data_IF_678024010838
#
_entry.id   IF_678024010838
#
_cell.length_a   1.000
_cell.length_b   1.000
_cell.length_c   1.000
_cell.angle_alpha   90.00
_cell.angle_beta   90.00
_cell.angle_gamma   90.00
#
_symmetry.space_group_name_H-M   'P 1'
#
loop_
_entity.id
_entity.type
_entity.pdbx_description
1 polymer ?
#
# COMPACT_ATOMS: atom_id res chain seq x y z
N UNK A 1 34.32 -8.55 0.18
CA UNK A 1 33.35 -8.66 -1.22
C UNK A 1 32.87 -7.54 -2.00
N UNK A 2 32.65 -7.37 -3.21
CA UNK A 2 32.37 -6.53 -3.97
C UNK A 2 31.04 -7.07 -4.91
N UNK A 3 29.67 -5.66 -5.23
CA UNK A 3 29.06 -6.03 -6.13
C UNK A 3 29.53 -5.83 -7.16
N UNK A 4 28.76 -6.40 -8.67
CA UNK A 4 29.47 -6.65 -9.87
C UNK A 4 28.58 -4.97 -10.25
N UNK A 5 29.32 -4.70 -11.51
CA UNK A 5 28.83 -3.49 -11.66
C UNK A 5 27.63 -3.84 -12.81
N UNK A 6 26.36 -4.04 -12.08
CA UNK A 6 24.95 -4.13 -12.70
C UNK A 6 24.68 -3.22 -13.20
N UNK A 7 25.12 -1.75 -12.76
CA UNK A 7 24.43 -0.75 -13.51
C UNK A 7 25.41 -0.56 -14.59
N UNK A 8 26.28 -0.34 -15.33
CA UNK A 8 26.96 0.10 -16.59
C UNK A 8 27.22 -1.92 -17.12
N UNK A 9 26.87 -2.90 -16.38
CA UNK A 9 26.48 -3.83 -17.32
C UNK A 9 28.02 -4.54 -17.59
N UNK A 10 28.52 -3.93 -16.82
CA UNK A 10 30.22 -4.58 -16.82
C UNK A 10 30.13 -5.66 -15.77
N UNK A 11 31.46 -6.77 -16.38
CA UNK A 11 31.19 -8.01 -15.86
C UNK A 11 32.68 -7.91 -15.18
N UNK A 12 33.87 -7.02 -15.86
CA UNK A 12 35.37 -6.83 -14.90
C UNK A 12 35.32 -5.70 -13.88
N UNK A 13 34.42 -5.29 -13.29
CA UNK A 13 34.10 -4.14 -12.67
C UNK A 13 32.87 -4.15 -11.47
N UNK A 14 33.74 -4.06 -10.22
CA UNK A 14 32.82 -4.10 -8.98
C UNK A 14 31.98 -3.08 -9.37
N UNK A 15 31.25 -2.69 -8.55
CA UNK A 15 30.01 -1.22 -8.76
C UNK A 15 31.00 -0.07 -7.63
N UNK A 16 32.15 -0.79 -6.80
CA UNK A 16 33.03 0.33 -6.56
C UNK A 16 33.64 1.15 -7.34
N UNK A 17 34.10 0.97 -8.41
CA UNK A 17 34.69 0.85 -9.31
C UNK A 17 36.24 -0.38 -10.23
N UNK A 18 36.48 -0.83 -8.42
CA UNK A 18 37.36 -1.37 -8.56
C UNK A 18 37.45 -2.72 -10.10
N UNK A 19 38.56 -2.72 -10.80
CA UNK A 19 38.54 -3.61 -12.11
C UNK A 19 38.72 -5.10 -11.77
N UNK A 20 37.88 -5.70 -11.64
CA UNK A 20 38.27 -7.73 -11.36
C UNK A 20 38.56 -8.23 -12.54
N UNK A 21 39.71 -8.83 -12.86
CA UNK A 21 40.22 -9.95 -13.87
C UNK A 21 39.72 -10.74 -14.30
N UNK A 22 39.48 -11.72 -12.75
CA UNK A 22 39.00 -12.92 -12.88
C UNK A 22 37.72 -13.08 -11.89
N UNK A 23 36.50 -12.71 -11.73
CA UNK A 23 35.77 -12.35 -11.20
C UNK A 23 34.82 -13.59 -10.73
N UNK A 24 34.98 -14.06 -9.31
CA UNK A 24 34.33 -15.45 -9.10
C UNK A 24 33.36 -15.18 -8.41
N UNK A 25 32.11 -15.69 -9.36
CA UNK A 25 30.69 -15.83 -8.25
C UNK A 25 30.38 -16.23 -7.45
N UNK A 26 29.75 -16.06 -6.23
CA UNK A 26 29.40 -16.27 -5.01
C UNK A 26 28.24 -16.35 -5.34
N UNK A 27 27.56 -17.91 -5.06
CA UNK A 27 26.12 -18.74 -5.01
C UNK A 27 25.03 -17.83 -3.90
N UNK A 28 25.43 -17.07 -3.42
CA UNK A 28 24.92 -16.49 -2.02
C UNK A 28 26.26 -15.88 -0.79
N UNK A 29 26.40 -14.52 -0.81
CA UNK A 29 26.68 -13.72 0.66
C UNK A 29 26.39 -14.58 1.40
N UNK A 30 27.51 -15.37 2.23
CA UNK A 30 27.23 -15.79 3.73
C UNK A 30 26.94 -14.59 4.19
N UNK A 31 26.30 -14.47 5.67
CA UNK A 31 26.23 -13.63 6.50
C UNK A 31 27.50 -13.21 7.41
N UNK A 32 28.51 -13.70 7.55
CA UNK A 32 29.78 -13.67 7.89
C UNK A 32 30.49 -12.44 6.91
N UNK A 33 30.44 -12.42 5.57
CA UNK A 33 31.40 -11.57 4.49
C UNK A 33 30.79 -10.74 4.03
N UNK A 34 32.02 -9.61 4.55
CA UNK A 34 32.20 -8.27 4.91
C UNK A 34 32.11 -7.90 3.33
N UNK A 35 30.76 -6.78 3.05
CA UNK A 35 31.37 -6.20 1.31
C UNK A 35 31.68 -4.86 2.09
N UNK A 36 32.47 -4.54 0.99
CA UNK A 36 32.81 -3.20 0.76
C UNK A 36 31.92 -2.00 0.96
N UNK A 37 32.43 -0.82 1.75
CA UNK A 37 31.50 0.08 2.53
C UNK A 37 31.00 0.53 1.33
N UNK A 38 31.96 0.96 0.08
CA UNK A 38 32.14 1.94 -1.71
C UNK A 38 30.77 1.38 -2.47
N UNK A 39 30.45 -0.16 -2.70
CA UNK A 39 29.88 -0.81 -2.91
C UNK A 39 28.64 -0.65 -2.12
N UNK A 40 28.34 -1.25 -1.14
CA UNK A 40 27.23 -0.50 -0.01
C UNK A 40 26.46 0.76 -0.37
N UNK A 41 27.65 1.79 0.14
CA UNK A 41 26.88 3.38 -0.40
C UNK A 41 26.82 3.70 -1.68
N UNK A 42 26.95 3.10 -3.17
CA UNK A 42 26.65 3.05 -3.84
C UNK A 42 25.19 2.73 -4.51
N UNK A 43 25.28 0.86 -3.76
CA UNK A 43 23.94 0.74 -3.88
C UNK A 43 22.93 1.65 -3.57
N UNK A 44 22.60 2.05 -2.40
CA UNK A 44 21.80 3.14 -1.72
C UNK A 44 21.93 4.80 -2.62
N UNK A 45 22.50 4.72 -2.93
CA UNK A 45 22.50 6.00 -4.09
C UNK A 45 21.78 5.75 -5.48
N UNK A 46 22.09 4.52 -5.69
CA UNK A 46 21.37 3.86 -7.05
C UNK A 46 19.99 3.71 -6.94
N UNK A 47 19.96 2.76 -5.72
CA UNK A 47 18.17 3.14 -5.61
C UNK A 47 17.90 3.86 -5.08
N UNK A 48 17.65 5.01 -4.54
CA UNK A 48 16.78 6.27 -4.51
C UNK A 48 17.01 6.56 -5.91
N UNK A 49 18.27 6.62 -6.87
CA UNK A 49 17.98 7.39 -8.25
C UNK A 49 16.91 6.45 -9.10
N UNK A 50 17.24 5.18 -8.65
CA UNK A 50 16.03 4.77 -9.52
C UNK A 50 14.91 4.50 -9.25
N UNK A 51 14.34 4.20 -7.91
CA UNK A 51 13.17 4.98 -7.80
C UNK A 51 12.47 6.52 -8.19
N UNK A 52 13.37 7.18 -7.65
CA UNK A 52 13.24 8.65 -8.21
C UNK A 52 12.76 8.66 -9.68
N UNK A 53 13.58 8.04 -10.46
CA UNK A 53 13.19 8.15 -12.06
C UNK A 53 11.69 6.65 -12.50
N UNK A 54 11.44 6.07 -11.53
CA UNK A 54 10.50 5.53 -11.21
C UNK A 54 9.16 6.59 -11.21
N UNK A 55 9.42 6.81 -9.99
CA UNK A 55 8.36 7.95 -9.78
C UNK A 55 8.08 8.93 -10.33
N UNK A 56 9.24 9.76 -11.22
CA UNK A 56 9.19 10.91 -12.20
C UNK A 56 8.00 10.05 -13.47
N UNK A 57 8.35 9.05 -13.67
CA UNK A 57 7.73 8.25 -14.51
C UNK A 57 6.55 7.90 -14.82
N UNK A 58 6.30 7.56 -13.41
CA UNK A 58 4.83 7.21 -13.53
C UNK A 58 3.80 8.92 -12.80
N UNK A 59 4.27 9.47 -12.80
CA UNK A 59 3.63 10.89 -12.41
C UNK A 59 3.24 11.09 -14.10
N UNK A 60 4.07 11.28 -14.90
CA UNK A 60 3.98 11.45 -16.04
C UNK A 60 2.91 11.06 -16.94
N UNK A 61 3.25 9.63 -16.69
CA UNK A 61 1.82 8.40 -17.36
C UNK A 61 0.70 9.37 -16.31
N UNK A 62 0.46 9.41 -15.34
CA UNK A 62 -0.41 9.51 -14.88
C UNK A 62 -1.35 10.80 -15.00
N UNK A 63 0.01 12.15 -15.27
CA UNK A 63 -0.63 13.38 -16.38
C UNK A 63 -1.54 12.94 -17.71
N UNK A 64 -0.31 12.15 -18.24
CA UNK A 64 -0.96 11.75 -19.95
C UNK A 64 -2.43 10.94 -19.54
N UNK A 65 -2.51 9.98 -18.36
CA UNK A 65 -3.65 9.69 -18.63
C UNK A 65 -4.85 10.36 -18.22
N UNK A 66 -4.65 11.31 -17.31
CA UNK A 66 -5.26 12.50 -17.08
C UNK A 66 -5.70 13.32 -18.61
N UNK A 67 -4.68 13.78 -19.09
CA UNK A 67 -5.36 14.52 -20.13
C UNK A 67 -6.08 13.83 -21.42
N UNK A 68 -5.19 12.70 -21.40
CA UNK A 68 -6.28 11.56 -22.21
C UNK A 68 -7.87 11.56 -22.38
N UNK A 69 -8.01 11.00 -20.97
CA UNK A 69 -9.65 10.38 -20.56
C UNK A 69 -10.23 11.47 -19.83
N UNK A 70 -9.68 13.17 -19.71
CA UNK A 70 -10.28 13.91 -18.90
C UNK A 70 -10.40 13.44 -17.55
N UNK A 71 -9.57 14.68 -16.49
CA UNK A 71 -10.10 14.83 -14.91
C UNK A 71 -11.66 14.57 -14.92
N UNK A 72 -12.24 13.42 -14.84
CA UNK A 72 -13.29 13.00 -14.06
C UNK A 72 -13.56 13.77 -12.49
N UNK A 73 -13.92 15.23 -12.88
CA UNK A 73 -14.08 16.15 -11.84
C UNK A 73 -15.22 15.88 -10.82
N UNK A 74 -14.66 15.79 -9.87
CA UNK A 74 -15.97 14.88 -9.19
C UNK A 74 -17.82 15.89 -8.87
N UNK A 75 -18.21 14.79 -9.78
CA UNK A 75 -19.45 15.62 -9.65
C UNK A 75 -19.89 17.02 -8.64
N UNK A 76 -20.30 18.10 -9.40
CA UNK A 76 -20.44 19.15 -7.93
C UNK A 76 -21.61 18.57 -7.07
N UNK A 77 -21.22 18.19 -5.91
CA UNK A 77 -22.23 17.79 -4.88
C UNK A 77 -23.55 18.53 -4.74
N UNK A 78 -24.78 17.84 -5.58
CA UNK A 78 -25.99 17.89 -5.45
C UNK A 78 -26.25 18.42 -4.17
N UNK A 79 -27.06 19.70 -4.25
CA UNK A 79 -27.26 20.10 -2.45
C UNK A 79 -28.39 19.03 -1.82
N UNK A 80 -27.30 18.03 -0.82
CA UNK A 80 -28.25 17.06 -0.48
C UNK A 80 -29.37 17.69 0.53
N UNK A 81 -30.75 17.57 0.36
CA UNK A 81 -31.65 18.01 1.53
C UNK A 81 -31.06 18.10 3.06
N UNK A 82 -31.20 18.90 3.51
CA UNK A 82 -30.87 19.15 5.22
C UNK A 82 -32.37 18.75 5.79
N UNK A 83 -32.38 17.17 5.60
CA UNK A 83 -33.12 16.44 6.05
C UNK A 83 -31.98 16.08 7.87
N UNK A 84 -32.38 17.07 8.65
CA UNK A 84 -31.63 16.69 10.11
C UNK A 84 -32.17 14.81 10.35
N UNK A 85 -31.49 14.53 10.30
CA UNK A 85 -30.98 13.01 10.67
C UNK A 85 -30.92 12.53 12.43
N UNK A 86 -32.04 12.99 13.01
CA UNK A 86 -32.03 12.95 14.55
C UNK A 86 -30.54 11.79 14.92
N UNK A 87 -29.57 11.82 15.55
CA UNK A 87 -28.45 10.88 15.56
C UNK A 87 -29.33 9.46 16.37
N UNK A 88 -29.04 8.15 15.75
CA UNK A 88 -29.69 7.44 16.18
C UNK A 88 -29.29 6.82 16.99
N UNK A 89 -28.27 7.26 18.12
CA UNK A 89 -27.17 7.34 19.09
C UNK A 89 -27.43 8.11 19.90
N UNK A 90 -27.29 7.81 21.47
CA UNK A 90 -26.95 8.76 22.95
C UNK A 90 -25.47 9.01 22.70
N UNK A 91 -25.38 10.23 22.64
CA UNK A 91 -24.13 11.35 22.98
C UNK A 91 -23.36 11.36 24.12
N UNK A 92 -24.12 10.29 24.96
CA UNK A 92 -23.47 10.23 26.03
C UNK A 92 -22.27 8.96 25.88
N UNK A 93 -22.43 8.00 25.01
CA UNK A 93 -22.02 6.46 24.99
C UNK A 93 -20.50 6.90 24.05
N UNK A 94 -19.81 6.00 24.06
CA UNK A 94 -18.65 5.87 23.62
C UNK A 94 -18.46 6.03 21.94
N UNK A 95 -19.36 5.05 21.62
CA UNK A 95 -19.58 5.07 20.37
C UNK A 95 -20.25 6.29 19.50
N UNK A 96 -21.28 7.32 20.46
CA UNK A 96 -22.10 8.37 20.27
C UNK A 96 -20.57 9.58 19.95
N UNK A 97 -19.58 9.52 21.04
CA UNK A 97 -18.08 10.38 20.77
C UNK A 97 -17.71 10.15 19.35
N UNK A 98 -17.33 8.30 19.07
CA UNK A 98 -16.76 7.88 17.82
C UNK A 98 -17.40 8.82 16.36
N UNK A 99 -19.08 8.52 16.53
CA UNK A 99 -20.03 9.03 15.77
C UNK A 99 -19.45 10.63 15.19
N UNK A 100 -20.00 11.25 16.01
CA UNK A 100 -19.26 12.82 16.03
C UNK A 100 -17.83 13.12 15.27
N UNK A 101 -17.24 12.04 15.95
CA UNK A 101 -15.34 11.96 15.02
C UNK A 101 -15.35 11.46 13.50
N UNK A 102 -16.44 10.90 13.03
CA UNK A 102 -16.74 9.90 12.19
C UNK A 102 -17.40 11.57 11.24
N UNK A 103 -18.34 11.91 11.82
CA UNK A 103 -19.32 12.94 10.98
C UNK A 103 -18.30 14.26 10.87
N UNK A 104 -17.54 15.01 11.77
CA UNK A 104 -16.23 15.79 11.77
C UNK A 104 -15.66 15.31 10.19
N UNK A 105 -15.00 14.28 10.41
CA UNK A 105 -13.86 13.68 9.18
C UNK A 105 -14.84 13.57 7.98
N UNK A 106 -16.40 13.10 7.92
CA UNK A 106 -17.23 13.24 6.86
C UNK A 106 -17.43 14.50 6.20
N UNK A 107 -17.61 15.38 6.77
CA UNK A 107 -17.93 16.77 6.43
C UNK A 107 -16.20 17.44 5.52
N UNK A 108 -15.82 16.72 5.72
CA UNK A 108 -14.06 17.25 4.80
C UNK A 108 -14.34 16.80 3.54
N UNK A 109 -15.07 15.83 3.00
CA UNK A 109 -15.42 14.97 1.57
C UNK A 109 -16.69 15.11 1.10
N UNK A 110 -17.14 15.02 0.25
CA UNK A 110 -18.48 15.47 -0.38
C UNK A 110 -18.24 13.93 -1.17
N UNK A 111 -19.29 13.01 -0.14
CA UNK A 111 -19.82 11.97 -0.20
C UNK A 111 -18.68 10.40 -0.74
N UNK A 112 -17.42 10.82 -0.57
CA UNK A 112 -16.01 9.55 -1.02
C UNK A 112 -14.97 10.35 0.14
N UNK A 113 -15.06 9.06 0.88
CA UNK A 113 -14.10 9.20 2.20
C UNK A 113 -13.09 8.10 1.89
N UNK A 114 -11.54 8.26 1.42
CA UNK A 114 -10.39 7.24 1.68
C UNK A 114 -10.14 6.93 2.76
N UNK A 115 -10.08 5.55 2.71
CA UNK A 115 -9.77 4.49 3.64
C UNK A 115 -8.82 5.03 4.82
N UNK A 116 -7.94 5.05 3.98
CA UNK A 116 -6.90 5.76 4.94
C UNK A 116 -7.21 6.79 5.97
N UNK A 117 -8.02 8.03 5.21
CA UNK A 117 -8.02 8.92 6.19
C UNK A 117 -9.30 8.35 7.27
N UNK A 118 -10.45 7.40 7.45
CA UNK A 118 -11.27 6.71 7.80
C UNK A 118 -10.77 5.82 8.69
N UNK A 119 -9.45 4.82 8.79
CA UNK A 119 -8.52 4.56 9.35
C UNK A 119 -7.70 5.35 10.20
N UNK A 120 -7.38 6.30 10.13
CA UNK A 120 -6.59 6.90 11.07
C UNK A 120 -7.26 7.61 12.15
N UNK A 121 -8.38 8.28 11.69
CA UNK A 121 -9.59 8.85 12.35
C UNK A 121 -9.83 8.34 13.74
N UNK A 122 -10.14 6.78 13.20
CA UNK A 122 -11.06 6.00 14.18
C UNK A 122 -9.81 5.37 14.64
N UNK A 123 -8.41 5.69 14.59
CA UNK A 123 -7.07 5.00 15.85
C UNK A 123 -7.07 5.57 16.29
N UNK A 124 -7.13 7.12 15.89
CA UNK A 124 -6.45 8.16 17.01
C UNK A 124 -7.70 8.81 17.87
N UNK A 125 -9.09 8.27 17.39
CA UNK A 125 -10.14 8.16 18.28
C UNK A 125 -9.99 6.78 19.58
N UNK A 126 -9.53 5.59 19.27
CA UNK A 126 -9.30 4.96 20.23
C UNK A 126 -8.07 4.99 20.82
N UNK A 127 -6.82 5.62 20.45
CA UNK A 127 -5.90 5.71 21.09
C UNK A 127 -5.63 6.59 21.83
N UNK A 128 -7.05 8.05 21.99
CA UNK A 128 -7.30 9.19 22.86
C UNK A 128 -7.95 7.75 24.15
N UNK A 129 -8.28 7.13 24.08
CA UNK A 129 -9.14 5.85 25.19
C UNK A 129 -8.28 5.54 26.18
N UNK A 130 -8.74 5.72 27.49
CA UNK A 130 -7.81 4.49 28.22
C UNK A 130 -8.71 2.97 28.05
N UNK A 131 -7.82 2.08 29.09
CA UNK A 131 -7.96 0.38 28.64
C UNK A 131 -9.40 0.42 28.94
N UNK A 132 -9.97 0.49 30.04
CA UNK A 132 -11.33 0.34 30.32
C UNK A 132 -12.22 1.11 29.50
N UNK A 133 -12.08 2.13 28.84
CA UNK A 133 -12.73 3.35 28.12
C UNK A 133 -12.89 2.57 26.51
N UNK A 134 -11.51 1.45 25.99
CA UNK A 134 -11.39 0.82 24.96
C UNK A 134 -12.39 -0.80 25.39
N UNK A 135 -12.23 -1.12 26.35
CA UNK A 135 -13.42 -2.12 26.75
C UNK A 135 -14.63 -2.11 26.44
N UNK A 136 -15.08 -0.85 27.32
CA UNK A 136 -16.15 -0.40 27.23
C UNK A 136 -16.74 -0.73 25.63
N UNK A 137 -16.22 0.49 24.58
CA UNK A 137 -16.49 0.46 23.64
C UNK A 137 -15.98 -1.08 22.32
N UNK A 138 -15.74 -1.69 22.77
CA UNK A 138 -15.78 -2.94 21.79
C UNK A 138 -16.98 -3.73 22.41
N UNK A 139 -17.70 -3.71 23.46
CA UNK A 139 -19.19 -3.93 24.25
C UNK A 139 -19.94 -3.32 23.42
N UNK A 140 -19.55 -2.20 23.11
CA UNK A 140 -20.76 -0.66 22.40
C UNK A 140 -21.08 -1.19 21.03
N UNK A 141 -19.52 -1.67 20.19
CA UNK A 141 -19.29 -2.03 19.22
C UNK A 141 -20.34 -3.40 18.86
N UNK A 142 -20.14 -4.50 19.81
CA UNK A 142 -20.96 -5.38 19.53
C UNK A 142 -20.89 -6.59 18.50
N UNK A 143 -21.88 -6.35 17.53
CA UNK A 143 -21.88 -7.63 16.82
C UNK A 143 -21.31 -7.13 15.28
N UNK A 144 -20.15 -5.49 15.37
CA UNK A 144 -19.72 -4.82 14.59
C UNK A 144 -18.02 -5.48 14.46
N UNK A 145 -17.46 -5.87 15.32
CA UNK A 145 -16.61 -6.57 16.10
C UNK A 145 -15.30 -6.08 15.81
N UNK A 146 -14.99 -4.89 15.09
CA UNK A 146 -13.99 -3.48 14.73
C UNK A 146 -14.57 -2.62 14.65
N UNK A 147 -14.12 -0.88 15.38
CA UNK A 147 -14.18 0.43 15.35
C UNK A 147 -14.72 0.50 13.68
N UNK A 148 -13.43 -0.07 13.32
CA UNK A 148 -13.21 0.27 11.90
C UNK A 148 -14.32 -0.01 10.81
N UNK A 149 -14.77 -1.08 10.78
CA UNK A 149 -15.72 -2.07 10.30
C UNK A 149 -17.26 -1.39 10.75
N UNK A 150 -17.28 -1.05 12.01
CA UNK A 150 -18.44 0.06 12.38
C UNK A 150 -18.62 1.41 11.38
N UNK A 151 -17.20 1.64 11.40
CA UNK A 151 -17.48 3.27 10.78
C UNK A 151 -17.68 2.94 9.26
N UNK A 152 -16.66 2.02 8.74
CA UNK A 152 -17.45 1.71 7.07
C UNK A 152 -18.70 1.49 6.88
N UNK A 153 -19.08 0.58 7.82
CA UNK A 153 -20.84 0.30 8.09
C UNK A 153 -21.72 1.61 7.91
N UNK A 154 -21.26 2.35 8.59
CA UNK A 154 -22.00 4.52 9.07
C UNK A 154 -21.64 5.09 7.70
N UNK A 155 -20.36 4.91 7.13
CA UNK A 155 -20.08 5.78 5.82
C UNK A 155 -21.08 5.12 4.71
N UNK A 156 -21.30 3.96 4.48
CA UNK A 156 -21.66 3.52 3.43
C UNK A 156 -23.24 3.52 3.59
N UNK A 157 -24.13 3.47 5.11
CA UNK A 157 -25.69 3.35 5.22
C UNK A 157 -26.14 4.97 4.86
N UNK A 158 -25.20 6.27 4.76
CA UNK A 158 -25.63 7.46 4.20
C UNK A 158 -25.18 7.47 2.73
N UNK A 159 -24.84 6.15 1.88
CA UNK A 159 -25.07 6.51 0.80
C UNK A 159 -23.45 7.02 0.50
N UNK A 160 -22.71 7.18 1.42
CA UNK A 160 -21.42 7.48 0.93
C UNK A 160 -20.25 6.12 0.67
N UNK A 161 -19.62 7.08 -0.29
CA UNK A 161 -18.42 5.71 -0.56
C UNK A 161 -17.42 5.38 -0.26
N UNK A 162 -16.73 4.85 0.53
CA UNK A 162 -15.12 4.46 1.37
C UNK A 162 -14.25 3.52 0.05
N UNK A 163 -13.29 4.71 -0.36
CA UNK A 163 -12.34 4.68 -1.85
C UNK A 163 -11.34 3.85 -0.90
N UNK A 164 -10.86 3.34 -1.69
CA UNK A 164 -9.68 1.96 -1.56
C UNK A 164 -9.68 1.19 -0.49
N UNK A 165 -10.82 0.73 -0.27
CA UNK A 165 -11.22 0.25 0.85
C UNK A 165 -10.85 -1.28 1.30
N UNK A 166 -9.76 -1.66 1.99
CA UNK A 166 -9.82 -3.02 1.82
C UNK A 166 -10.93 -4.25 2.58
N UNK A 167 -11.56 -3.59 2.45
CA UNK A 167 -13.08 -4.33 3.04
C UNK A 167 -13.90 -4.82 1.52
N UNK A 168 -13.86 -4.23 0.72
CA UNK A 168 -14.09 -4.67 -0.52
C UNK A 168 -13.49 -5.58 -1.73
N UNK A 169 -12.11 -5.42 -1.49
CA UNK A 169 -11.42 -6.45 -2.04
C UNK A 169 -11.59 -7.74 -1.50
N UNK A 170 -12.29 -8.65 -2.17
CA UNK A 170 -12.57 -9.89 -1.42
C UNK A 170 -10.66 -10.54 -1.11
N UNK A 171 -10.51 -10.62 0.17
CA UNK A 171 -9.38 -11.25 0.85
C UNK A 171 -8.47 -12.73 -0.26
N UNK A 172 -9.26 -13.25 -0.99
CA UNK A 172 -8.53 -14.29 -2.64
C UNK A 172 -8.21 -13.04 -3.17
N UNK A 173 -8.52 -12.11 -3.78
CA UNK A 173 -7.94 -11.23 -4.82
C UNK A 173 -6.28 -10.61 -4.56
N UNK A 174 -6.67 -10.47 -3.30
CA UNK A 174 -5.49 -9.80 -2.45
C UNK A 174 -4.32 -11.02 -2.24
N UNK A 175 -4.87 -11.78 -1.45
CA UNK A 175 -4.22 -12.97 -1.46
C UNK A 175 -3.64 -14.09 -2.88
N UNK A 176 -4.52 -13.99 -3.72
CA UNK A 176 -4.07 -13.92 -5.08
C UNK A 176 -3.10 -12.86 -5.81
N UNK A 177 -3.24 -11.90 -5.97
CA UNK A 177 -2.10 -10.87 -6.24
C UNK A 177 -0.95 -11.22 -5.51
N UNK A 178 -0.92 -11.32 -4.09
CA UNK A 178 0.39 -11.53 -3.49
C UNK A 178 1.01 -12.84 -3.87
N UNK A 179 0.24 -13.83 -3.82
CA UNK A 179 0.17 -15.34 -4.20
C UNK A 179 1.19 -14.98 -5.23
N UNK A 180 0.28 -14.66 -6.27
CA UNK A 180 0.94 -14.56 -8.27
C UNK A 180 2.13 -13.69 -8.06
N UNK A 181 2.64 -12.58 -7.40
CA UNK A 181 3.84 -11.92 -7.09
C UNK A 181 4.84 -12.23 -6.19
N UNK A 182 4.41 -13.18 -5.38
CA UNK A 182 5.56 -14.49 -5.15
C UNK A 182 6.06 -15.37 -5.59
N UNK A 183 5.38 -16.25 -6.28
CA UNK A 183 5.75 -17.06 -7.21
C UNK A 183 5.56 -16.45 -8.72
N UNK A 184 6.14 -15.82 -8.72
CA UNK A 184 6.32 -15.38 -10.66
C UNK A 184 7.74 -15.06 -10.64
N UNK A 185 8.40 -14.95 -9.29
CA UNK A 185 9.88 -15.34 -9.09
C UNK A 185 10.44 -16.34 -8.73
N UNK A 186 9.56 -17.25 -8.92
CA UNK A 186 10.06 -18.82 -8.59
C UNK A 186 9.65 -19.52 -9.38
N UNK A 187 9.42 -19.55 -10.87
CA UNK A 187 9.44 -20.76 -11.79
C UNK A 187 9.76 -20.46 -13.08
N UNK A 188 10.95 -21.08 -13.22
CA UNK A 188 11.24 -21.08 -14.91
C UNK A 188 10.46 -21.67 -15.91
N UNK A 189 9.27 -21.21 -16.62
CA UNK A 189 9.05 -22.26 -17.84
C UNK A 189 8.12 -21.64 -18.57
N UNK A 190 8.59 -21.54 -20.34
CA UNK A 190 7.70 -20.86 -21.28
C UNK A 190 8.09 -19.65 -21.97
N UNK A 191 8.95 -20.10 -22.82
CA UNK A 191 8.88 -21.20 -24.16
C UNK A 191 10.07 -21.84 -24.71
N UNK A 192 9.96 -22.82 -24.63
CA UNK A 192 10.36 -24.11 -25.67
C UNK A 192 11.21 -23.69 -26.96
N UNK A 193 12.45 -24.05 -27.17
CA UNK A 193 12.91 -25.05 -28.19
C UNK A 193 13.51 -26.06 -27.88
N UNK A 194 13.39 -27.27 -28.47
CA UNK A 194 13.77 -28.62 -28.39
C UNK A 194 14.83 -28.56 -28.81
N UNK A 195 16.06 -28.88 -28.78
CA UNK A 195 17.23 -29.49 -29.44
C UNK A 195 17.70 -30.96 -28.30
N UNK A 196 18.30 -32.01 -29.70
CA UNK A 196 18.42 -33.19 -28.33
C UNK A 196 19.23 -33.61 -27.95
N UNK A 197 19.42 -34.89 -26.73
CA UNK A 197 20.34 -35.76 -26.30
C UNK A 197 21.49 -36.29 -27.10
N UNK A 198 22.45 -36.43 -26.65
CA UNK A 198 23.72 -37.29 -27.80
C UNK A 198 24.87 -37.63 -26.43
N UNK A 199 24.56 -38.89 -25.94
CA UNK A 199 26.09 -39.50 -25.06
C UNK A 199 27.13 -39.61 -26.16
N UNK A 200 28.20 -39.06 -25.85
CA UNK A 200 29.60 -39.60 -25.68
C UNK A 200 30.82 -38.83 -24.90
#
# INVERSE_FOLDING_TARGET
MHHADYLDRRSDHALCGLRVETPTTLPHPGSGDAVCPDCEAKLVYYHLHWWREQAETAIAELQRLRAKYGEEAPAAPEPVPAEAATPDYDPTTLLGRAQRELDELCRQFAGEVPYFRLKNAMQAFSDSLDTLERAQLAQEIGADGSLIRWATGRVQARGWRVTNSPVHTEAEEMWEAWHHESYAVSSPSRKTSKWRFGRR
#
